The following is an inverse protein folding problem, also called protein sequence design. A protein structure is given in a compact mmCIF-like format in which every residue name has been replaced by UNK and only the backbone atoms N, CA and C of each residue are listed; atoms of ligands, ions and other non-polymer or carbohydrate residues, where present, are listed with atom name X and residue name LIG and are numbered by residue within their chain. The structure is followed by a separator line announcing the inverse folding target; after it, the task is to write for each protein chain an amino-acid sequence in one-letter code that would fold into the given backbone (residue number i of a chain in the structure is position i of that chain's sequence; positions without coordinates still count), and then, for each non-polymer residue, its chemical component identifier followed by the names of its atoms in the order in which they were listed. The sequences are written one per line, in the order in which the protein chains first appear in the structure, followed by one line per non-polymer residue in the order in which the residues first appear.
data_IF_141109999633
#
_entry.id   IF_141109999633
#
_cell.length_a   1.000
_cell.length_b   1.000
_cell.length_c   1.000
_cell.angle_alpha   90.00
_cell.angle_beta   90.00
_cell.angle_gamma   90.00
#
_symmetry.space_group_name_H-M   'P 1'
#
loop_
_entity.id
_entity.type
_entity.pdbx_description
1 polymer ?
#
# COMPACT_ATOMS: atom_id res chain seq x y z
N UNK A 1 6.97 -3.00 -30.77
CA UNK A 1 6.64 -3.43 -29.21
C UNK A 1 7.47 -4.12 -28.45
N UNK A 2 8.07 -4.54 -27.91
CA UNK A 2 8.89 -5.21 -26.60
C UNK A 2 9.75 -3.98 -26.37
N UNK A 3 10.46 -3.69 -27.36
CA UNK A 3 11.16 -2.39 -26.80
C UNK A 3 10.71 -1.19 -26.95
N UNK A 4 10.04 -0.96 -27.40
CA UNK A 4 9.44 0.51 -27.36
C UNK A 4 7.92 0.60 -25.62
N UNK A 5 7.72 -0.85 -25.84
CA UNK A 5 7.23 -0.66 -24.55
C UNK A 5 7.88 -0.62 -23.12
N UNK A 6 9.50 -0.90 -22.97
CA UNK A 6 10.41 -1.16 -22.34
C UNK A 6 10.74 0.31 -22.52
N UNK A 7 10.89 1.00 -23.53
CA UNK A 7 11.29 3.03 -23.32
C UNK A 7 10.23 3.31 -22.42
N UNK A 8 9.10 3.27 -22.99
CA UNK A 8 7.77 3.26 -22.30
C UNK A 8 7.75 3.58 -20.76
N UNK A 9 8.03 1.86 -20.20
CA UNK A 9 7.59 1.59 -19.15
C UNK A 9 9.32 2.35 -17.76
N UNK A 10 10.29 2.33 -18.96
CA UNK A 10 11.49 3.04 -18.10
C UNK A 10 11.07 4.51 -18.03
N UNK A 11 9.71 5.47 -17.97
CA UNK A 11 9.51 6.77 -17.84
C UNK A 11 9.32 6.64 -16.93
N UNK A 12 10.20 7.40 -15.73
CA UNK A 12 9.96 7.18 -14.61
C UNK A 12 8.59 8.32 -13.77
N UNK A 13 7.83 8.54 -14.43
CA UNK A 13 6.36 9.25 -13.83
C UNK A 13 5.56 7.81 -13.98
N UNK A 14 5.54 6.70 -14.66
CA UNK A 14 4.38 5.61 -14.74
C UNK A 14 5.22 4.80 -14.07
N UNK A 15 6.39 4.69 -13.69
CA UNK A 15 6.94 3.40 -12.79
C UNK A 15 6.58 4.05 -11.22
N UNK A 16 7.11 5.31 -11.17
CA UNK A 16 6.45 5.97 -9.58
C UNK A 16 5.28 5.74 -9.24
N UNK A 17 4.23 6.31 -10.42
CA UNK A 17 2.76 6.41 -10.11
C UNK A 17 2.38 4.87 -10.05
N UNK A 18 2.67 3.48 -10.14
CA UNK A 18 2.43 2.06 -10.35
C UNK A 18 2.99 2.07 -8.85
N UNK A 19 4.09 1.86 -8.23
CA UNK A 19 4.70 2.02 -7.13
C UNK A 19 3.79 3.26 -6.24
N UNK A 20 3.13 4.16 -6.44
CA UNK A 20 2.32 4.83 -5.49
C UNK A 20 0.82 3.91 -5.19
N UNK A 21 0.44 3.41 -6.46
CA UNK A 21 -0.52 2.69 -6.55
C UNK A 21 -0.57 1.25 -5.28
N UNK A 22 -0.02 0.42 -5.99
CA UNK A 22 0.19 -0.68 -5.31
C UNK A 22 0.71 -0.55 -3.26
N UNK A 23 1.44 0.62 -3.13
CA UNK A 23 1.26 1.00 -1.91
C UNK A 23 0.38 0.96 -0.87
N UNK A 24 -0.57 2.54 -1.81
CA UNK A 24 -2.09 2.88 -1.56
C UNK A 24 -2.60 1.98 -1.23
N UNK A 25 -2.99 0.90 -2.10
CA UNK A 25 -3.52 -0.19 -1.95
C UNK A 25 -2.89 -1.06 -0.95
N UNK A 26 -2.17 -1.47 -0.84
CA UNK A 26 -1.47 -2.16 0.44
C UNK A 26 -1.67 -1.54 1.82
N UNK A 27 -1.38 -0.51 2.23
CA UNK A 27 -1.30 -0.12 2.95
C UNK A 27 -2.43 0.27 4.61
N UNK A 28 -3.56 0.30 3.50
CA UNK A 28 -4.90 0.22 4.14
C UNK A 28 -4.63 -1.28 5.04
N UNK A 29 -4.11 -2.08 4.40
CA UNK A 29 -4.28 -3.55 5.21
C UNK A 29 -3.26 -3.68 6.61
N UNK A 30 -2.27 -2.86 6.15
CA UNK A 30 -0.89 -2.60 7.27
C UNK A 30 -1.59 -1.80 8.53
N UNK A 31 -2.39 -0.97 8.01
CA UNK A 31 -3.18 -0.08 8.92
C UNK A 31 -4.65 -0.87 9.85
N UNK A 32 -5.07 -1.40 9.43
CA UNK A 32 -6.11 -2.45 9.52
C UNK A 32 -5.39 -3.65 10.36
N UNK A 33 -4.62 -4.44 10.07
CA UNK A 33 -3.58 -5.20 11.20
C UNK A 33 -3.17 -4.45 12.26
N UNK A 34 -2.55 -3.38 12.30
CA UNK A 34 -1.75 -2.35 13.33
C UNK A 34 -2.87 -2.08 14.50
N UNK A 35 -4.24 -1.42 13.52
CA UNK A 35 -5.50 -1.19 14.71
C UNK A 35 -5.73 -2.10 15.33
N UNK A 36 -6.28 -3.84 14.21
CA UNK A 36 -6.74 -4.60 15.04
C UNK A 36 -5.66 -5.26 16.47
N UNK A 37 -4.41 -5.37 15.70
CA UNK A 37 -3.63 -6.53 16.87
C UNK A 37 -3.12 -5.55 18.12
N UNK A 38 -3.01 -4.55 17.42
CA UNK A 38 -2.34 -3.13 18.58
C UNK A 38 -3.26 -2.62 19.48
N UNK A 39 -4.20 -1.79 18.71
CA UNK A 39 -5.17 -0.58 18.86
C UNK A 39 -6.57 -1.66 20.00
N UNK A 40 -6.92 -2.94 19.18
CA UNK A 40 -8.40 -2.58 19.38
C UNK A 40 -8.54 -3.61 21.05
N UNK A 41 -6.67 -4.74 21.66
CA UNK A 41 -6.72 -5.16 22.81
C UNK A 41 -6.72 -4.11 24.07
N UNK A 42 -6.25 -3.03 24.09
CA UNK A 42 -6.26 -2.29 25.17
C UNK A 42 -7.60 -1.63 25.24
N UNK A 43 -8.29 -1.20 23.44
CA UNK A 43 -9.51 -0.37 23.72
C UNK A 43 -10.46 -1.15 23.95
N UNK A 44 -10.45 -2.59 23.85
CA UNK A 44 -11.83 -3.71 23.95
C UNK A 44 -11.35 -3.79 25.59
N UNK A 45 -10.30 -3.44 26.11
CA UNK A 45 -10.74 -3.75 27.50
C UNK A 45 -11.03 -2.63 28.80
N UNK A 46 -10.87 -1.68 27.61
CA UNK A 46 -11.39 -0.16 28.61
C UNK A 46 -13.12 0.06 28.12
N UNK A 47 -13.43 -0.13 27.15
CA UNK A 47 -14.68 0.03 26.44
C UNK A 47 -15.30 -1.20 26.16
N UNK A 48 -15.07 -2.27 27.03
CA UNK A 48 -16.05 -3.46 27.22
C UNK A 48 -16.00 -3.59 28.92
#
# INVERSE_FOLDING_TARGET
MFKEFKKFAIKGNVVDLAIAVIIGGAFGKIVTSLVKDIIMPPVGLITG
#
